data_IF_402437908430
#
_entry.id   IF_402437908430
#
_cell.length_a   1.000
_cell.length_b   1.000
_cell.length_c   1.000
_cell.angle_alpha   90.00
_cell.angle_beta   90.00
_cell.angle_gamma   90.00
#
_symmetry.space_group_name_H-M   'P 1'
#
loop_
_entity.id
_entity.type
_entity.pdbx_description
1 polymer ?
#
# COMPACT_ATOMS: atom_id res chain seq x y z
N UNK A 1 37.00 18.67 31.16
CA UNK A 1 35.27 18.25 31.55
C UNK A 1 34.38 19.41 30.53
N UNK A 2 33.25 18.72 29.86
CA UNK A 2 32.09 19.78 29.75
C UNK A 2 31.19 19.61 30.17
N UNK A 3 31.04 20.71 31.23
CA UNK A 3 29.63 21.23 32.17
C UNK A 3 28.38 20.57 31.30
N UNK A 4 27.61 19.90 32.02
CA UNK A 4 26.63 19.59 31.76
C UNK A 4 25.44 20.45 32.32
N UNK A 5 24.39 21.06 32.16
CA UNK A 5 23.65 22.34 32.33
C UNK A 5 22.87 21.77 33.16
N UNK A 6 22.32 21.88 34.54
CA UNK A 6 22.01 21.18 35.85
C UNK A 6 20.46 21.50 34.89
N UNK A 7 19.75 20.58 35.32
CA UNK A 7 18.58 20.48 35.15
C UNK A 7 17.58 21.25 35.85
N UNK A 8 16.44 22.14 35.23
CA UNK A 8 15.98 23.22 34.92
C UNK A 8 14.99 22.74 36.19
N UNK A 9 14.87 23.15 37.02
CA UNK A 9 13.53 22.85 38.14
C UNK A 9 13.02 23.84 37.85
N UNK A 10 12.03 23.71 36.80
CA UNK A 10 11.05 24.60 36.15
C UNK A 10 9.69 24.56 37.53
N UNK A 11 9.41 25.92 38.68
CA UNK A 11 8.91 26.27 39.54
C UNK A 11 7.18 25.31 38.97
N UNK A 12 7.01 24.70 39.93
CA UNK A 12 5.79 23.64 40.01
C UNK A 12 4.65 24.30 40.04
N UNK A 13 4.09 25.11 39.12
CA UNK A 13 3.14 25.81 38.97
C UNK A 13 1.48 25.26 39.37
N UNK A 14 1.28 24.79 40.84
CA UNK A 14 -0.19 24.90 40.55
C UNK A 14 -1.20 25.72 40.97
N UNK A 15 -2.70 25.72 39.68
CA UNK A 15 -3.19 26.86 40.06
C UNK A 15 -3.64 26.97 40.99
N UNK A 16 -3.59 27.96 42.28
CA UNK A 16 -4.95 28.30 42.88
C UNK A 16 -5.52 28.55 42.59
N UNK A 17 -7.02 28.30 43.83
CA UNK A 17 -8.13 28.78 43.40
C UNK A 17 -8.32 30.13 42.87
N UNK A 18 -7.60 31.05 43.41
CA UNK A 18 -7.40 32.38 42.81
C UNK A 18 -7.07 32.80 42.27
N UNK A 19 -6.13 31.46 41.30
CA UNK A 19 -5.45 31.81 40.11
C UNK A 19 -6.85 30.93 38.84
N UNK A 20 -7.31 30.62 39.30
CA UNK A 20 -7.92 29.91 38.50
C UNK A 20 -9.56 30.99 38.28
N UNK A 21 -9.72 31.67 39.30
CA UNK A 21 -11.06 32.51 39.46
C UNK A 21 -10.88 33.79 38.71
N UNK A 22 -9.31 33.68 38.90
CA UNK A 22 -8.87 35.27 37.74
C UNK A 22 -9.22 34.69 36.10
N UNK A 23 -8.23 33.53 36.12
CA UNK A 23 -8.74 32.44 34.57
C UNK A 23 -10.50 32.77 34.42
N UNK A 24 -10.91 32.30 35.06
CA UNK A 24 -12.66 32.22 34.69
C UNK A 24 -13.25 33.76 34.43
N UNK A 25 -12.47 34.61 35.15
CA UNK A 25 -12.86 36.34 34.82
C UNK A 25 -12.39 36.71 33.48
N UNK A 26 -11.03 36.40 33.26
CA UNK A 26 -10.57 36.70 31.93
C UNK A 26 -11.19 36.09 30.99
N UNK A 27 -11.35 34.61 31.20
CA UNK A 27 -11.90 34.17 29.87
C UNK A 27 -13.95 34.74 29.55
N UNK A 28 -14.31 34.74 30.44
CA UNK A 28 -15.63 35.71 30.77
C UNK A 28 -15.61 36.87 29.96
N UNK A 29 -14.71 37.81 30.04
CA UNK A 29 -14.46 39.00 29.73
C UNK A 29 -14.16 38.42 27.87
N UNK A 30 -13.49 37.60 27.54
CA UNK A 30 -12.65 37.54 26.62
C UNK A 30 -13.12 37.18 25.38
N UNK A 31 -14.25 36.01 25.84
CA UNK A 31 -15.34 35.19 24.80
C UNK A 31 -16.93 35.63 25.50
N UNK A 32 -17.67 35.49 26.24
CA UNK A 32 -19.34 35.63 26.57
C UNK A 32 -18.84 37.51 26.09
N UNK A 33 -18.97 37.98 27.25
CA UNK A 33 -18.57 39.69 26.96
C UNK A 33 -18.15 40.22 25.57
N UNK A 34 -17.51 39.63 25.07
CA UNK A 34 -16.64 39.93 23.57
C UNK A 34 -17.74 39.58 22.87
N UNK A 35 -18.20 38.42 22.27
CA UNK A 35 -19.33 38.03 21.69
C UNK A 35 -20.65 38.67 21.80
N UNK A 36 -21.13 38.97 23.61
CA UNK A 36 -22.86 39.61 23.44
C UNK A 36 -22.54 41.04 22.70
N UNK A 37 -20.99 41.82 23.23
CA UNK A 37 -20.51 43.33 22.22
C UNK A 37 -20.85 43.27 21.02
N UNK A 38 -20.29 41.95 20.37
CA UNK A 38 -20.70 41.76 18.55
C UNK A 38 -21.78 41.84 18.26
N UNK A 39 -22.59 40.90 18.88
CA UNK A 39 -24.21 41.01 19.17
C UNK A 39 -24.90 42.51 19.07
N UNK A 40 -24.55 42.73 20.16
CA UNK A 40 -25.05 44.52 20.29
C UNK A 40 -24.75 45.29 19.20
N UNK A 41 -23.39 45.11 18.83
CA UNK A 41 -22.76 45.69 17.52
C UNK A 41 -24.07 45.79 16.40
N UNK A 42 -23.94 43.96 15.91
CA UNK A 42 -24.66 43.66 14.78
C UNK A 42 -25.81 44.04 14.88
N UNK A 43 -26.92 43.93 15.85
CA UNK A 43 -28.41 44.03 15.85
C UNK A 43 -28.21 45.94 15.93
N UNK A 44 -27.12 46.65 15.92
CA UNK A 44 -26.90 48.01 15.55
C UNK A 44 -26.77 48.34 14.43
N UNK A 45 -25.89 47.62 13.69
CA UNK A 45 -25.48 48.19 12.01
C UNK A 45 -25.13 46.76 11.77
N UNK A 46 -25.59 46.75 10.95
CA UNK A 46 -25.31 45.24 10.08
C UNK A 46 -24.07 44.59 9.54
N UNK A 47 -23.58 43.68 9.87
CA UNK A 47 -22.36 43.93 9.36
C UNK A 47 -21.44 43.97 8.19
N UNK A 48 -22.71 43.98 7.45
CA UNK A 48 -21.93 44.46 5.69
C UNK A 48 -22.40 46.03 5.51
N UNK A 49 -22.97 46.59 6.54
CA UNK A 49 -22.59 48.13 6.72
C UNK A 49 -21.82 48.88 7.35
N UNK A 50 -21.02 47.59 8.69
CA UNK A 50 -19.95 47.91 9.47
C UNK A 50 -18.26 48.92 9.12
N UNK A 51 -18.48 48.63 8.04
CA UNK A 51 -17.57 49.38 6.99
C UNK A 51 -17.56 51.00 6.45
N UNK A 52 -18.57 50.91 6.01
CA UNK A 52 -19.29 52.22 6.00
C UNK A 52 -19.73 53.60 7.03
N UNK A 53 -20.45 52.27 8.19
CA UNK A 53 -20.36 53.48 9.38
C UNK A 53 -18.91 53.74 10.07
N UNK A 54 -18.40 52.58 9.91
CA UNK A 54 -16.95 53.22 10.72
C UNK A 54 -16.18 54.41 9.61
N UNK A 55 -16.28 54.28 8.44
CA UNK A 55 -15.47 55.30 8.10
C UNK A 55 -16.57 56.68 7.63
N UNK A 56 -17.60 56.43 7.82
CA UNK A 56 -18.61 57.75 7.99
C UNK A 56 -17.89 58.44 9.18
N UNK A 57 -18.07 57.25 10.61
CA UNK A 57 -17.21 58.44 11.36
C UNK A 57 -16.00 58.07 11.82
N UNK A 58 -15.36 57.94 11.00
CA UNK A 58 -13.31 58.18 10.76
C UNK A 58 -12.79 58.86 11.89
N UNK A 59 -13.25 60.13 11.63
CA UNK A 59 -12.64 61.62 12.38
C UNK A 59 -12.88 61.74 13.87
N UNK A 60 -13.95 61.16 14.06
CA UNK A 60 -14.42 60.74 15.57
C UNK A 60 -13.63 60.10 15.98
N UNK A 61 -13.61 58.86 15.56
CA UNK A 61 -13.23 57.25 16.08
C UNK A 61 -11.96 57.80 16.04
N UNK A 62 -11.18 58.36 15.20
CA UNK A 62 -9.04 58.39 15.26
C UNK A 62 -8.83 59.34 16.25
N UNK A 63 -9.96 60.36 16.69
CA UNK A 63 -9.69 60.93 18.07
C UNK A 63 -9.69 60.38 19.61
N UNK A 64 -10.41 58.97 19.52
CA UNK A 64 -10.86 58.61 20.67
C UNK A 64 -9.99 56.87 20.62
N UNK A 65 -9.35 56.29 19.39
CA UNK A 65 -8.59 55.34 19.68
C UNK A 65 -7.22 55.46 19.69
N UNK A 66 -6.76 54.53 20.50
CA UNK A 66 -5.22 54.17 20.63
C UNK A 66 -4.61 54.38 18.76
N UNK A 67 -3.06 54.41 18.83
CA UNK A 67 -2.21 53.80 17.70
C UNK A 67 -2.88 52.52 16.96
N UNK A 68 -2.61 51.73 17.81
CA UNK A 68 -2.92 50.32 17.84
C UNK A 68 -3.99 50.11 17.51
N UNK A 69 -5.09 50.57 17.83
CA UNK A 69 -6.26 50.34 17.33
C UNK A 69 -6.87 51.19 16.29
N UNK A 70 -6.45 51.63 16.21
CA UNK A 70 -6.43 52.95 14.99
C UNK A 70 -6.25 52.14 13.44
N UNK A 71 -4.94 51.39 13.74
CA UNK A 71 -4.50 50.84 12.56
C UNK A 71 -5.08 49.43 12.62
N UNK A 72 -5.36 48.93 13.63
CA UNK A 72 -6.55 47.35 13.50
C UNK A 72 -7.54 47.58 12.73
N UNK A 73 -8.43 49.39 12.88
CA UNK A 73 -9.59 49.42 12.20
C UNK A 73 -9.13 49.79 10.58
N UNK A 74 -8.12 50.53 10.71
CA UNK A 74 -7.78 51.49 9.60
C UNK A 74 -6.40 51.13 9.23
N UNK A 75 -6.06 49.85 8.75
CA UNK A 75 -4.65 49.34 8.17
C UNK A 75 -4.42 50.17 6.86
N UNK A 76 -3.34 50.10 6.47
CA UNK A 76 -2.54 51.00 5.37
C UNK A 76 -2.86 49.88 4.28
N UNK A 77 -2.67 50.48 2.79
CA UNK A 77 -3.35 49.92 2.12
C UNK A 77 -2.70 48.74 1.49
N UNK A 78 -1.04 48.61 2.34
CA UNK A 78 -0.37 47.59 1.66
C UNK A 78 -0.70 46.22 2.32
N UNK A 79 -1.27 46.36 3.58
CA UNK A 79 -1.98 45.82 4.84
C UNK A 79 -3.58 45.58 4.41
N UNK A 80 -4.20 45.77 3.72
CA UNK A 80 -5.68 46.04 3.63
C UNK A 80 -6.35 44.52 3.72
N UNK A 81 -6.26 44.35 5.03
CA UNK A 81 -7.30 42.65 4.91
C UNK A 81 -8.93 43.46 5.42
N UNK A 82 -9.97 42.30 4.79
CA UNK A 82 -11.24 42.78 5.49
C UNK A 82 -11.71 42.43 6.79
N UNK A 83 -11.72 43.44 7.00
CA UNK A 83 -12.50 43.70 8.87
C UNK A 83 -13.49 43.02 9.12
N UNK A 84 -13.25 42.20 9.88
CA UNK A 84 -14.23 41.78 10.83
C UNK A 84 -14.85 41.67 12.25
N UNK A 85 -16.16 41.80 13.09
CA UNK A 85 -16.28 41.96 14.22
C UNK A 85 -15.48 41.24 15.03
N UNK A 86 -15.15 39.56 14.13
CA UNK A 86 -14.13 38.86 15.74
C UNK A 86 -12.48 39.39 15.70
N UNK A 87 -12.37 40.22 14.94
CA UNK A 87 -11.04 40.99 15.01
C UNK A 87 -10.68 41.81 15.80
N UNK A 88 -12.10 42.69 16.44
CA UNK A 88 -12.18 43.49 17.65
C UNK A 88 -12.11 42.62 18.86
N UNK A 89 -11.45 43.43 19.90
CA UNK A 89 -11.40 43.51 21.52
C UNK A 89 -12.65 43.77 22.04
N UNK A 90 -12.76 43.63 23.51
CA UNK A 90 -13.96 44.04 24.22
C UNK A 90 -13.43 45.97 23.93
N UNK A 91 -12.44 46.08 23.65
CA UNK A 91 -12.28 47.51 24.27
C UNK A 91 -12.61 48.42 23.28
N UNK A 92 -12.41 47.88 21.70
CA UNK A 92 -12.97 48.76 20.44
C UNK A 92 -14.43 48.64 20.15
N UNK A 93 -15.02 47.34 20.97
CA UNK A 93 -16.47 47.15 20.76
C UNK A 93 -16.86 48.04 21.42
N UNK A 94 -16.57 48.10 22.86
CA UNK A 94 -17.13 49.15 23.70
C UNK A 94 -17.03 50.84 22.95
N UNK A 95 -15.76 50.95 22.54
CA UNK A 95 -15.77 52.36 21.99
C UNK A 95 -16.59 52.84 20.92
N UNK A 96 -17.04 51.80 20.09
CA UNK A 96 -18.22 51.41 18.67
C UNK A 96 -19.39 51.50 19.04
N UNK A 97 -19.78 51.13 19.97
CA UNK A 97 -21.08 50.67 21.30
C UNK A 97 -21.33 52.01 21.04
N UNK A 98 -20.92 52.71 22.24
CA UNK A 98 -20.83 54.00 22.60
C UNK A 98 -20.88 55.30 21.66
N UNK A 99 -20.29 55.25 20.17
CA UNK A 99 -19.83 56.14 19.79
C UNK A 99 -20.92 56.39 18.16
N UNK A 100 -20.92 55.00 17.62
CA UNK A 100 -21.74 54.34 16.32
C UNK A 100 -23.10 53.54 16.45
N UNK A 101 -22.96 53.91 17.49
CA UNK A 101 -24.63 52.37 17.56
C UNK A 101 -25.77 53.46 18.03
N UNK A 102 -25.73 54.44 18.58
CA UNK A 102 -26.98 55.48 18.65
C UNK A 102 -27.25 55.32 20.02
N UNK A 103 -26.98 54.32 21.19
CA UNK A 103 -27.33 53.80 22.23
C UNK A 103 -27.86 55.14 23.07
N UNK A 104 -29.15 55.24 23.61
CA UNK A 104 -29.29 56.34 24.70
C UNK A 104 -28.73 56.19 25.80
N UNK A 105 -27.53 57.35 26.39
CA UNK A 105 -26.62 57.32 27.32
C UNK A 105 -27.74 56.77 28.76
N UNK A 106 -26.70 56.37 30.09
CA UNK A 106 -27.27 56.32 30.99
C UNK A 106 -27.08 57.85 32.10
N UNK A 107 -27.95 57.60 32.78
CA UNK A 107 -28.39 59.07 33.84
C UNK A 107 -27.21 59.66 34.12
N UNK A 108 -25.55 58.83 34.40
CA UNK A 108 -24.89 59.57 34.82
C UNK A 108 -23.51 60.07 33.56
N UNK A 109 -23.98 59.37 32.32
CA UNK A 109 -23.24 59.81 31.01
C UNK A 109 -22.24 58.35 30.91
N UNK A 110 -22.21 58.62 29.42
CA UNK A 110 -21.44 56.97 28.95
C UNK A 110 -20.17 57.38 29.53
N UNK A 111 -19.10 56.31 30.48
CA UNK A 111 -17.71 56.23 30.67
C UNK A 111 -17.77 56.68 32.27
N UNK A 112 -19.03 57.30 33.11
CA UNK A 112 -18.76 56.78 34.08
C UNK A 112 -19.53 56.27 35.05
N UNK A 113 -19.38 55.83 36.13
CA UNK A 113 -19.61 54.45 37.08
C UNK A 113 -21.48 54.82 36.92
N UNK A 114 -22.26 53.54 36.01
CA UNK A 114 -23.89 54.32 36.23
C UNK A 114 -23.92 54.04 37.86
N UNK A 115 -25.66 54.43 37.73
CA UNK A 115 -26.29 54.28 39.31
C UNK A 115 -26.41 52.96 39.59
N UNK A 116 -26.44 52.86 41.00
CA UNK A 116 -26.84 51.76 41.63
C UNK A 116 -28.94 51.20 41.08
N UNK A 117 -28.75 50.29 40.54
CA UNK A 117 -29.66 49.68 40.25
C UNK A 117 -30.15 49.89 38.79
N UNK A 118 -29.57 50.61 38.45
CA UNK A 118 -29.74 51.52 36.75
C UNK A 118 -29.64 49.68 35.62
N UNK A 119 -30.10 49.65 35.17
CA UNK A 119 -30.33 48.09 34.11
C UNK A 119 -31.13 48.13 32.92
N UNK A 120 -30.14 49.77 32.40
CA UNK A 120 -30.62 50.48 30.78
C UNK A 120 -29.73 49.52 29.92
N UNK A 121 -29.55 49.41 28.76
CA UNK A 121 -28.13 49.35 28.12
C UNK A 121 -27.04 49.80 28.20
N UNK A 122 -27.00 50.86 27.98
CA UNK A 122 -25.76 51.28 28.45
C UNK A 122 -24.82 51.05 29.55
N UNK A 123 -25.63 51.13 30.73
CA UNK A 123 -25.52 51.04 32.23
C UNK A 123 -24.34 49.53 32.59
N UNK A 124 -25.09 48.87 31.63
CA UNK A 124 -24.98 47.32 31.97
C UNK A 124 -23.40 47.29 30.69
N UNK A 125 -23.68 47.98 29.91
CA UNK A 125 -22.45 48.26 29.26
C UNK A 125 -20.93 48.75 29.58
N UNK A 126 -21.37 50.10 30.39
CA UNK A 126 -20.38 50.44 30.65
C UNK A 126 -19.91 49.44 32.26
N UNK A 127 -20.98 48.96 32.90
CA UNK A 127 -20.68 48.21 34.19
C UNK A 127 -19.59 46.99 33.77
N UNK A 128 -19.82 46.21 32.71
CA UNK A 128 -18.65 45.29 32.03
C UNK A 128 -17.55 46.03 31.97
N UNK A 129 -17.25 47.35 30.92
CA UNK A 129 -16.02 47.92 31.06
C UNK A 129 -15.27 47.82 32.23
N UNK A 130 -16.22 48.79 33.39
CA UNK A 130 -15.42 49.02 34.86
C UNK A 130 -15.28 47.28 35.38
N UNK A 131 -15.53 46.38 35.31
CA UNK A 131 -15.33 44.93 35.75
C UNK A 131 -14.07 44.71 34.97
N UNK A 132 -14.37 44.97 33.49
CA UNK A 132 -12.92 44.61 32.79
C UNK A 132 -11.52 45.26 33.13
N UNK A 133 -11.82 46.60 33.12
CA UNK A 133 -10.78 47.53 33.11
C UNK A 133 -10.40 47.28 34.74
N UNK A 134 -11.23 46.99 35.93
CA UNK A 134 -10.83 45.84 37.42
C UNK A 134 -9.96 44.37 37.33
N UNK A 135 -10.50 44.11 36.36
CA UNK A 135 -10.22 42.52 36.01
C UNK A 135 -8.23 42.96 35.57
N UNK A 136 -8.16 43.79 34.45
CA UNK A 136 -6.99 44.23 34.03
C UNK A 136 -6.08 44.59 34.98
N UNK A 137 -6.52 45.28 35.79
CA UNK A 137 -5.79 45.94 37.46
C UNK A 137 -4.90 44.62 37.80
N UNK A 138 -6.02 43.77 38.27
CA UNK A 138 -5.30 42.51 38.71
C UNK A 138 -4.11 41.43 38.08
N UNK A 139 -3.96 41.85 36.80
CA UNK A 139 -3.14 40.93 35.62
C UNK A 139 -1.82 40.88 36.52
N UNK A 140 -1.11 41.73 37.55
CA UNK A 140 0.09 42.26 37.76
C UNK A 140 0.49 40.76 38.93
N UNK A 141 -0.62 40.51 39.59
CA UNK A 141 -0.45 39.29 40.38
C UNK A 141 -1.12 38.02 40.08
N UNK A 142 -1.93 38.13 39.07
CA UNK A 142 -2.85 36.54 38.41
C UNK A 142 -3.89 36.24 39.23
N UNK A 143 -4.41 36.46 40.31
CA UNK A 143 -5.08 36.05 41.29
C UNK A 143 -6.13 37.19 41.93
N UNK A 144 -7.41 36.68 42.32
CA UNK A 144 -8.46 36.57 42.41
C UNK A 144 -8.96 36.28 43.62
N UNK A 145 -9.14 36.54 44.92
CA UNK A 145 -9.84 35.77 46.29
C UNK A 145 -11.47 35.26 45.53
N UNK A 146 -11.92 33.67 45.79
CA UNK A 146 -13.44 33.71 46.23
C UNK A 146 -14.40 34.54 46.32
N UNK A 147 -13.70 35.64 47.36
CA UNK A 147 -14.98 36.54 48.08
C UNK A 147 -15.36 37.64 46.88
N UNK A 148 -14.30 38.24 46.40
CA UNK A 148 -14.23 39.26 45.44
C UNK A 148 -14.54 38.73 44.06
N UNK A 149 -14.25 37.35 43.69
CA UNK A 149 -14.33 36.07 42.86
C UNK A 149 -15.99 36.07 42.48
N UNK A 150 -16.58 36.07 43.04
CA UNK A 150 -18.23 35.70 43.52
C UNK A 150 -19.10 36.99 43.13
N UNK A 151 -18.53 38.19 43.67
CA UNK A 151 -19.02 39.46 43.48
C UNK A 151 -19.23 40.13 42.19
N UNK A 152 -17.86 39.84 41.72
CA UNK A 152 -17.82 40.37 40.20
C UNK A 152 -18.46 39.32 39.58
N UNK A 153 -18.39 38.03 39.37
CA UNK A 153 -18.75 37.29 38.87
C UNK A 153 -20.71 37.48 38.52
N UNK A 154 -21.26 37.40 39.66
CA UNK A 154 -22.46 37.47 39.87
C UNK A 154 -23.39 39.19 39.20
N UNK A 155 -22.40 40.15 39.11
CA UNK A 155 -22.76 41.52 38.43
C UNK A 155 -22.08 41.34 37.20
N UNK A 156 -21.07 40.89 36.66
CA UNK A 156 -21.45 40.49 35.21
C UNK A 156 -21.88 39.84 34.60
N UNK A 157 -22.44 38.89 35.00
CA UNK A 157 -23.50 37.42 35.25
C UNK A 157 -25.29 38.30 34.65
N UNK A 158 -25.61 38.90 35.88
CA UNK A 158 -26.69 39.95 36.27
C UNK A 158 -26.57 40.83 34.26
N UNK A 159 -25.68 40.99 34.20
CA UNK A 159 -25.28 42.74 33.34
C UNK A 159 -25.37 42.07 31.71
N UNK A 160 -24.62 40.79 31.82
CA UNK A 160 -24.60 40.00 30.42
C UNK A 160 -26.20 39.15 30.46
N UNK A 161 -27.19 38.65 31.09
CA UNK A 161 -28.32 38.38 30.87
C UNK A 161 -29.00 39.32 31.15
N UNK A 162 -28.76 40.45 31.27
CA UNK A 162 -29.98 41.08 30.99
C UNK A 162 -29.77 42.50 29.71
N UNK A 163 -28.35 42.53 28.91
CA UNK A 163 -28.68 42.78 27.91
C UNK A 163 -28.69 41.74 26.83
N UNK A 164 -28.91 40.49 26.65
CA UNK A 164 -28.92 39.01 26.21
C UNK A 164 -30.83 39.55 26.04
N UNK A 165 -31.20 39.77 27.22
CA UNK A 165 -33.14 39.74 27.12
C UNK A 165 -33.57 41.19 26.75
N UNK A 166 -32.66 42.27 26.22
CA UNK A 166 -32.95 43.11 25.38
C UNK A 166 -33.06 43.04 24.06
N UNK A 167 -31.45 42.22 23.90
CA UNK A 167 -31.04 42.21 22.33
C UNK A 167 -31.48 41.69 21.87
N UNK A 168 -31.54 39.93 22.35
CA UNK A 168 -32.18 39.03 21.35
C UNK A 168 -33.13 38.07 22.25
N UNK A 169 -33.49 38.09 23.34
CA UNK A 169 -34.63 37.64 24.03
C UNK A 169 -34.48 35.82 24.24
N UNK A 170 -33.08 35.32 24.04
CA UNK A 170 -32.69 34.01 24.53
C UNK A 170 -31.77 33.79 25.63
N UNK A 171 -30.87 33.00 25.52
CA UNK A 171 -30.37 32.45 26.99
C UNK A 171 -29.20 31.86 26.35
N UNK A 172 -28.23 31.95 25.03
CA UNK A 172 -27.14 31.93 24.85
C UNK A 172 -25.92 32.39 25.50
N UNK A 173 -25.96 33.34 25.53
CA UNK A 173 -25.11 33.88 26.88
C UNK A 173 -25.32 33.76 28.32
N UNK A 174 -26.22 33.64 28.93
CA UNK A 174 -26.97 33.00 30.01
C UNK A 174 -26.00 31.59 30.24
N UNK A 175 -26.44 30.15 29.42
CA UNK A 175 -25.90 29.48 29.29
C UNK A 175 -24.18 29.35 28.88
N UNK A 176 -23.78 30.13 28.34
CA UNK A 176 -22.32 30.83 28.15
C UNK A 176 -21.48 31.13 29.77
N UNK A 177 -22.19 31.68 30.39
CA UNK A 177 -21.63 32.04 31.85
C UNK A 177 -21.74 30.80 32.34
N UNK A 178 -22.97 29.74 32.89
CA UNK A 178 -23.07 28.79 33.07
C UNK A 178 -22.38 27.52 33.28
N UNK A 179 -22.17 27.04 31.72
CA UNK A 179 -21.08 26.20 31.05
C UNK A 179 -19.55 26.56 31.49
N UNK A 180 -18.92 28.11 31.39
CA UNK A 180 -18.07 28.31 31.97
C UNK A 180 -17.58 28.53 33.61
N UNK A 181 -18.79 29.11 34.09
CA UNK A 181 -18.38 28.52 35.34
C UNK A 181 -18.26 27.20 36.07
N UNK A 182 -19.15 26.31 35.69
CA UNK A 182 -19.40 24.87 35.58
C UNK A 182 -17.70 24.09 35.07
N UNK A 183 -16.98 24.71 34.31
CA UNK A 183 -15.58 24.55 33.63
C UNK A 183 -14.47 24.18 34.79
N UNK A 184 -14.42 22.60 35.05
CA UNK A 184 -12.71 22.39 35.52
C UNK A 184 -11.47 23.26 35.36
N UNK A 185 -11.04 24.18 35.85
CA UNK A 185 -9.45 24.30 35.36
C UNK A 185 -8.48 23.30 36.01
N UNK A 186 -8.69 22.39 36.41
CA UNK A 186 -7.91 21.63 37.65
C UNK A 186 -7.07 20.45 36.79
N UNK A 187 -5.65 20.82 37.16
CA UNK A 187 -4.95 19.68 36.53
C UNK A 187 -4.49 18.10 37.15
N UNK A 188 -6.16 17.93 38.04
CA UNK A 188 -6.46 16.62 38.06
C UNK A 188 -6.64 15.96 36.81
N UNK A 189 -7.57 16.61 35.72
CA UNK A 189 -8.15 16.28 34.45
C UNK A 189 -6.77 16.17 33.32
N UNK A 190 -6.16 16.54 33.72
CA UNK A 190 -4.93 16.84 32.51
C UNK A 190 -4.20 15.55 32.98
N UNK A 191 -4.20 15.60 34.80
CA UNK A 191 -3.19 14.18 35.14
C UNK A 191 -3.65 13.15 34.32
N UNK A 192 -5.24 13.05 34.11
CA UNK A 192 -5.44 11.53 33.75
C UNK A 192 -5.09 11.57 32.10
N UNK A 193 -4.74 12.56 31.35
CA UNK A 193 -4.24 12.37 30.07
C UNK A 193 -2.49 12.44 29.57
N UNK A 194 -2.46 12.62 31.16
CA UNK A 194 -0.85 12.46 31.35
C UNK A 194 -0.33 10.45 31.79
N UNK A 195 -1.29 10.39 32.37
CA UNK A 195 -1.19 8.83 32.89
C UNK A 195 -1.60 8.02 31.69
N UNK A 196 -2.83 8.10 31.15
CA UNK A 196 -3.20 7.49 29.94
C UNK A 196 -2.05 7.76 28.77
N UNK A 197 -1.33 8.73 28.93
CA UNK A 197 0.44 8.90 27.77
C UNK A 197 1.23 8.14 28.19
N UNK A 198 1.75 8.24 29.16
CA UNK A 198 2.40 7.10 30.07
C UNK A 198 2.33 5.73 29.44
N UNK A 199 1.00 5.00 29.99
CA UNK A 199 0.57 3.62 29.26
C UNK A 199 0.53 3.64 27.86
N UNK A 200 0.15 4.44 27.21
CA UNK A 200 0.56 4.35 26.03
C UNK A 200 2.09 4.24 25.39
N UNK A 201 2.75 4.71 25.85
CA UNK A 201 4.45 4.95 25.47
C UNK A 201 4.74 3.67 26.41
N UNK A 202 4.69 2.78 27.74
CA UNK A 202 4.75 1.68 27.87
C UNK A 202 4.29 0.99 27.03
N UNK A 203 3.15 0.80 26.65
CA UNK A 203 2.73 -0.11 25.76
C UNK A 203 3.49 -0.23 24.42
N UNK A 204 3.90 0.52 23.57
CA UNK A 204 4.77 1.18 22.48
C UNK A 204 6.29 0.54 22.56
N UNK A 205 6.90 0.37 24.29
CA UNK A 205 8.19 -0.23 24.12
C UNK A 205 8.17 -1.35 24.59
N UNK A 206 6.63 -2.31 25.14
CA UNK A 206 7.07 -3.69 25.15
C UNK A 206 6.50 -4.23 23.62
N UNK A 207 5.65 -3.28 23.09
CA UNK A 207 5.54 -3.73 21.59
C UNK A 207 6.72 -3.87 20.74
N UNK A 208 7.70 -2.75 20.98
CA UNK A 208 8.60 -2.77 19.91
C UNK A 208 9.62 -3.97 20.19
N UNK A 209 10.13 -4.15 22.14
CA UNK A 209 10.41 -5.37 22.51
C UNK A 209 10.47 -6.90 21.87
N UNK A 210 8.95 -7.15 21.71
CA UNK A 210 8.41 -7.93 20.85
C UNK A 210 8.75 -7.90 19.26
N UNK A 211 8.94 -7.07 18.93
CA UNK A 211 9.63 -6.68 17.31
C UNK A 211 10.45 -7.46 16.71
N UNK A 212 11.51 -6.80 18.06
CA UNK A 212 12.58 -7.25 17.93
C UNK A 212 12.92 -8.44 17.84
N UNK A 213 12.02 -9.36 19.16
CA UNK A 213 12.22 -11.08 19.03
C UNK A 213 11.85 -11.46 17.95
N UNK A 214 10.64 -10.90 17.32
CA UNK A 214 10.70 -11.78 15.97
C UNK A 214 11.36 -11.55 14.88
N UNK A 215 11.77 -10.32 14.45
CA UNK A 215 13.20 -10.09 14.17
C UNK A 215 14.07 -11.05 14.06
N UNK A 216 14.32 -11.07 15.30
CA UNK A 216 15.72 -12.21 15.44
C UNK A 216 15.47 -13.87 15.30
N UNK A 217 14.27 -14.11 15.46
CA UNK A 217 13.73 -15.14 14.62
C UNK A 217 13.50 -15.03 13.44
N UNK A 218 13.03 -14.11 12.80
CA UNK A 218 12.80 -14.55 11.31
C UNK A 218 14.41 -14.74 10.21
N UNK A 219 15.57 -13.93 11.29
CA UNK A 219 16.69 -13.92 10.60
C UNK A 219 17.69 -15.49 10.75
N UNK A 220 17.16 -16.02 12.01
CA UNK A 220 17.63 -17.40 12.51
C UNK A 220 16.67 -18.40 11.25
N UNK A 221 15.82 -18.05 10.77
CA UNK A 221 15.03 -19.24 10.00
C UNK A 221 15.54 -18.79 8.66
N UNK A 222 15.86 -17.54 8.68
CA UNK A 222 16.21 -17.13 7.03
C UNK A 222 17.61 -17.81 6.88
N UNK A 223 18.30 -18.02 8.06
CA UNK A 223 19.84 -18.96 7.62
C UNK A 223 19.69 -20.34 7.39
N UNK A 224 18.46 -20.66 8.22
CA UNK A 224 18.44 -22.38 8.21
C UNK A 224 17.62 -22.82 6.86
N UNK A 225 16.92 -21.22 6.02
CA UNK A 225 16.25 -21.61 4.61
C UNK A 225 17.55 -21.51 3.76
N UNK A 226 19.04 -20.82 3.81
CA UNK A 226 19.46 -20.70 3.12
C UNK A 226 20.60 -22.19 2.90
N UNK A 227 21.08 -22.45 4.08
CA UNK A 227 21.73 -23.60 4.43
C UNK A 227 20.55 -24.94 3.42
N UNK A 228 19.65 -25.00 4.23
CA UNK A 228 18.84 -25.88 3.61
C UNK A 228 18.80 -26.03 1.85
N UNK A 229 18.59 -24.70 1.06
CA UNK A 229 18.60 -24.40 -0.50
C UNK A 229 19.83 -25.09 -0.82
N UNK A 230 21.07 -24.40 -0.26
CA UNK A 230 22.17 -24.63 -0.46
C UNK A 230 22.57 -26.52 -0.55
N UNK A 231 21.84 -26.96 0.55
CA UNK A 231 22.01 -28.74 0.48
C UNK A 231 20.82 -29.77 -0.38
N UNK A 232 19.99 -28.29 -1.01
CA UNK A 232 19.02 -28.98 -1.97
C UNK A 232 20.05 -28.56 -3.31
N UNK A 233 20.32 -27.98 -3.85
CA UNK A 233 21.51 -27.17 -4.98
C UNK A 233 22.12 -28.62 -4.95
N UNK A 234 22.73 -28.53 -3.99
CA UNK A 234 23.81 -30.21 -4.03
C UNK A 234 23.52 -31.35 -4.42
N UNK A 235 22.07 -31.51 -4.63
CA UNK A 235 21.32 -32.96 -4.20
C UNK A 235 20.95 -33.24 -5.86
N UNK A 236 20.04 -31.68 -5.96
CA UNK A 236 20.10 -31.50 -7.79
C UNK A 236 21.14 -32.24 -8.60
N UNK A 237 22.27 -30.93 -8.35
CA UNK A 237 23.35 -31.31 -9.14
C UNK A 237 23.62 -32.97 -9.02
N UNK A 238 23.98 -33.61 -8.04
CA UNK A 238 24.09 -34.97 -7.71
C UNK A 238 23.19 -36.05 -8.48
N UNK A 239 21.76 -35.62 -8.97
CA UNK A 239 21.23 -36.69 -8.85
C UNK A 239 21.31 -36.20 -10.70
N UNK A 240 21.67 -35.32 -11.22
CA UNK A 240 21.48 -34.80 -12.46
C UNK A 240 22.99 -35.24 -13.34
N UNK A 241 24.02 -35.84 -12.23
CA UNK A 241 25.32 -36.49 -12.60
C UNK A 241 25.05 -37.81 -12.82
N UNK A 242 24.37 -38.90 -11.76
CA UNK A 242 23.71 -39.88 -11.42
C UNK A 242 23.05 -40.13 -13.07
N UNK A 243 21.95 -39.22 -13.20
CA UNK A 243 21.13 -39.70 -14.14
C UNK A 243 21.93 -39.80 -16.01
N UNK A 244 22.65 -38.56 -15.90
CA UNK A 244 24.01 -38.82 -17.01
C UNK A 244 24.57 -40.05 -16.97
N UNK A 245 24.90 -40.46 -16.16
CA UNK A 245 26.06 -41.32 -15.77
C UNK A 245 25.13 -42.97 -16.05
N UNK A 246 23.93 -42.62 -15.38
CA UNK A 246 22.99 -44.22 -16.11
C UNK A 246 22.73 -44.13 -17.65
N UNK A 247 22.94 -42.81 -18.49
CA UNK A 247 22.32 -42.98 -19.79
C UNK A 247 23.42 -43.12 -20.24
N UNK A 248 24.35 -42.61 -19.85
CA UNK A 248 25.48 -43.03 -20.53
C UNK A 248 26.13 -44.27 -20.78
N UNK A 249 26.21 -45.38 -19.80
CA UNK A 249 25.74 -46.79 -19.25
C UNK A 249 25.20 -47.40 -20.22
N UNK A 250 23.96 -47.06 -20.17
CA UNK A 250 23.00 -47.99 -21.18
C UNK A 250 23.35 -47.45 -22.54
N UNK A 251 23.91 -46.49 -22.78
CA UNK A 251 24.43 -46.47 -24.34
C UNK A 251 25.35 -47.47 -24.78
N UNK A 252 26.30 -47.46 -24.07
CA UNK A 252 27.52 -47.81 -23.94
C UNK A 252 27.24 -49.24 -24.27
N UNK A 253 26.19 -50.04 -23.03
CA UNK A 253 26.09 -51.46 -23.09
C UNK A 253 24.95 -51.64 -24.27
N UNK A 254 24.54 -51.14 -24.79
CA UNK A 254 23.37 -51.39 -26.01
C UNK A 254 24.57 -51.05 -27.73
N UNK A 255 25.58 -50.21 -27.46
CA UNK A 255 26.65 -50.86 -28.65
C UNK A 255 27.24 -51.86 -28.28
N UNK A 256 27.88 -52.45 -27.54
CA UNK A 256 28.44 -53.60 -26.99
C UNK A 256 27.40 -54.62 -27.17
N UNK A 257 25.71 -54.80 -26.62
CA UNK A 257 25.35 -55.75 -27.39
C UNK A 257 24.71 -56.21 -28.22
N UNK A 258 25.07 -54.69 -29.22
CA UNK A 258 24.61 -54.74 -30.83
C UNK A 258 26.16 -55.11 -31.35
N UNK A 259 27.32 -55.16 -30.80
CA UNK A 259 28.90 -55.65 -31.79
C UNK A 259 28.91 -56.93 -31.42
N UNK A 260 28.15 -57.52 -30.20
CA UNK A 260 28.12 -58.91 -29.93
C UNK A 260 26.94 -59.23 -31.28
N UNK A 261 26.30 -58.81 -30.97
CA UNK A 261 25.09 -59.32 -32.36
C UNK A 261 25.55 -59.50 -33.66
N UNK A 262 25.96 -58.36 -33.94
CA UNK A 262 26.86 -58.68 -35.35
C UNK A 262 28.19 -59.41 -35.60
N UNK A 263 28.56 -59.59 -34.54
CA UNK A 263 29.67 -60.47 -34.53
C UNK A 263 28.96 -61.85 -34.25
N UNK A 264 28.21 -62.83 -33.54
CA UNK A 264 27.72 -63.83 -33.85
C UNK A 264 27.18 -63.98 -35.42
N UNK A 265 26.56 -63.35 -35.40
CA UNK A 265 25.94 -63.09 -36.83
C UNK A 265 26.59 -63.35 -38.01
N UNK A 266 28.01 -63.13 -37.69
CA UNK A 266 29.14 -63.03 -38.86
C UNK A 266 29.72 -64.53 -38.76
N UNK A 267 29.80 -64.89 -37.48
CA UNK A 267 30.28 -66.55 -37.16
C UNK A 267 29.36 -67.18 -37.69
N UNK A 268 28.19 -67.19 -37.21
CA UNK A 268 27.37 -68.38 -38.06
C UNK A 268 27.20 -68.34 -39.75
N UNK A 269 27.25 -66.73 -40.01
CA UNK A 269 27.57 -66.71 -41.59
C UNK A 269 28.83 -67.52 -42.43
N UNK A 270 29.90 -67.88 -41.69
CA UNK A 270 30.91 -68.74 -41.99
C UNK A 270 30.35 -69.67 -41.55
N UNK A 271 30.13 -70.53 -40.58
CA UNK A 271 30.26 -71.74 -40.14
C UNK A 271 29.27 -72.60 -40.97
N UNK A 272 28.37 -71.94 -41.60
CA UNK A 272 27.27 -72.08 -42.14
C UNK A 272 27.21 -72.66 -43.55
N UNK A 273 28.28 -71.49 -44.22
CA UNK A 273 29.35 -71.16 -45.55
C UNK A 273 30.00 -72.72 -45.58
N UNK A 274 30.82 -72.75 -44.50
CA UNK A 274 31.61 -74.05 -44.43
C UNK A 274 30.81 -75.52 -44.31
N UNK A 275 29.71 -75.41 -43.48
CA UNK A 275 28.82 -76.60 -43.66
C UNK A 275 28.32 -77.53 -45.04
N UNK A 276 27.54 -76.10 -45.60
CA UNK A 276 27.35 -76.10 -46.80
C UNK A 276 28.44 -76.67 -47.79
N UNK A 277 29.54 -76.11 -48.07
CA UNK A 277 30.70 -76.16 -48.26
C UNK A 277 31.14 -77.47 -48.40
N UNK A 278 31.22 -77.93 -47.43
CA UNK A 278 31.33 -79.83 -47.78
C UNK A 278 30.55 -80.67 -48.00
N UNK A 279 29.14 -80.18 -47.41
CA UNK A 279 27.92 -81.31 -47.66
C UNK A 279 28.06 -81.27 -49.17
N UNK A 280 28.34 -79.83 -49.86
CA UNK A 280 28.52 -80.15 -51.74
C UNK A 280 29.59 -80.90 -52.26
N UNK A 281 30.59 -81.15 -51.14
CA UNK A 281 32.14 -81.70 -51.99
C UNK A 281 31.56 -83.34 -51.45
N UNK A 282 30.77 -83.68 -49.85
CA UNK A 282 30.55 -84.73 -49.70
C UNK A 282 29.89 -85.63 -50.80
N UNK A 283 28.69 -85.17 -50.81
CA UNK A 283 27.48 -85.25 -51.83
C UNK A 283 28.08 -85.45 -53.34
N UNK A 284 28.81 -84.62 -54.09
CA UNK A 284 29.64 -84.83 -55.17
C UNK A 284 30.69 -86.21 -54.85
N UNK A 285 31.04 -86.40 -54.38
CA UNK A 285 32.04 -87.64 -53.90
C UNK A 285 31.07 -88.92 -54.02
N UNK A 286 30.00 -88.84 -53.26
CA UNK A 286 29.03 -90.05 -53.11
C UNK A 286 28.27 -90.43 -54.60
N UNK A 287 27.86 -88.62 -55.19
CA UNK A 287 27.04 -89.26 -56.43
C UNK A 287 28.39 -89.73 -57.89
N UNK A 288 29.04 -89.26 -57.56
CA UNK A 288 30.75 -90.13 -58.45
C UNK A 288 30.90 -91.35 -57.55
N UNK A 289 30.59 -92.08 -56.75
CA UNK A 289 31.02 -93.27 -56.42
C UNK A 289 29.97 -94.09 -56.96
N UNK A 290 28.63 -93.95 -56.38
CA UNK A 290 27.07 -94.15 -57.58
C UNK A 290 27.58 -94.59 -58.82
N UNK A 291 28.11 -93.57 -59.18
CA UNK A 291 28.14 -93.49 -61.06
C UNK A 291 29.47 -95.05 -60.99
N UNK A 292 30.05 -94.16 -60.43
CA UNK A 292 31.71 -95.45 -61.44
C UNK A 292 31.09 -97.05 -60.30
N UNK A 293 30.22 -97.27 -59.61
CA UNK A 293 29.43 -98.29 -58.93
C UNK A 293 28.95 -98.87 -60.05
N UNK A 294 27.89 -98.10 -60.62
CA UNK A 294 26.90 -98.35 -61.75
C UNK A 294 27.73 -99.04 -63.27
N UNK A 295 28.88 -97.70 -63.42
CA UNK A 295 29.83 -97.98 -64.73
C UNK A 295 30.47 -99.39 -64.69
N UNK A 296 30.97 -99.93 -63.58
CA UNK A 296 31.69 -101.07 -63.03
C UNK A 296 30.76 -102.40 -63.21
N UNK A 297 29.68 -102.08 -63.14
CA UNK A 297 28.71 -103.02 -63.06
C UNK A 297 28.16 -103.41 -64.52
N UNK A 298 27.86 -102.25 -65.03
CA UNK A 298 27.81 -101.82 -66.64
C UNK A 298 28.54 -103.20 -67.52
N UNK A 299 30.08 -102.74 -67.12
CA UNK A 299 30.84 -103.40 -67.76
C UNK A 299 31.30 -104.58 -67.17
N UNK A 300 30.64 -105.48 -66.50
CA UNK A 300 31.00 -106.71 -65.86
C UNK A 300 29.99 -107.29 -66.67
N UNK A 301 28.98 -106.91 -66.92
CA UNK A 301 27.56 -107.31 -67.89
C UNK A 301 27.69 -106.77 -69.25
N UNK A 302 28.69 -106.28 -69.69
CA UNK A 302 28.87 -106.44 -70.62
C UNK A 302 30.26 -107.50 -71.14
N UNK A 303 31.11 -107.39 -70.55
CA UNK A 303 31.81 -108.16 -70.50
C UNK A 303 30.98 -109.87 -70.46
N UNK A 304 30.03 -110.19 -69.65
CA UNK A 304 29.85 -111.31 -69.69
C UNK A 304 29.41 -111.72 -71.06
N UNK A 305 28.49 -110.82 -71.82
CA UNK A 305 27.81 -110.79 -73.16
C UNK A 305 29.08 -111.09 -74.46
N UNK A 306 30.56 -110.25 -74.09
CA UNK A 306 31.73 -110.70 -74.89
C UNK A 306 32.18 -111.89 -74.58
N UNK A 307 32.31 -112.63 -73.55
CA UNK A 307 32.41 -114.15 -72.82
C UNK A 307 32.15 -114.99 -73.25
N UNK A 308 30.78 -115.49 -73.93
CA UNK A 308 30.00 -116.17 -74.77
C UNK A 308 28.90 -115.88 -75.75
N UNK A 309 28.94 -116.17 -76.66
CA UNK A 309 30.46 -116.78 -77.91
C UNK A 309 29.85 -117.21 -79.16
N UNK A 310 30.90 -118.06 -79.72
CA UNK A 310 30.60 -118.45 -81.32
C UNK A 310 29.49 -119.68 -80.81
N UNK A 311 28.60 -120.36 -81.93
CA UNK A 311 27.58 -119.55 -82.06
C UNK A 311 26.53 -120.44 -82.01
N UNK A 312 25.33 -120.53 -80.67
CA UNK A 312 24.00 -120.39 -80.67
C UNK A 312 23.38 -119.90 -79.93
N UNK A 313 22.04 -120.12 -80.00
CA UNK A 313 20.57 -120.22 -78.85
C UNK A 313 21.21 -117.88 -78.63
N UNK A 314 19.42 -117.82 -78.91
CA UNK A 314 18.76 -117.17 -78.16
C UNK A 314 18.96 -116.07 -76.87
N UNK A 315 19.75 -114.77 -76.87
CA UNK A 315 19.81 -113.73 -76.51
C UNK A 315 18.74 -113.06 -75.29
N UNK A 316 18.04 -113.48 -74.13
CA UNK A 316 17.13 -113.14 -73.54
C UNK A 316 16.90 -112.38 -71.93
N UNK A 317 18.37 -112.82 -71.32
CA UNK A 317 18.86 -112.17 -70.47
C UNK A 317 19.48 -111.09 -69.85
N UNK A 318 20.83 -111.05 -71.01
CA UNK A 318 21.87 -110.03 -70.73
C UNK A 318 21.32 -108.71 -70.88
N UNK A 319 20.24 -108.18 -72.07
CA UNK A 319 19.81 -107.17 -72.26
C UNK A 319 19.29 -106.62 -71.49
N UNK A 320 18.10 -107.30 -70.57
CA UNK A 320 17.32 -107.09 -69.66
C UNK A 320 17.84 -106.68 -68.69
N UNK A 321 19.11 -106.92 -68.06
CA UNK A 321 19.78 -106.11 -66.66
C UNK A 321 20.48 -104.89 -67.72
N UNK A 322 20.91 -104.94 -68.74
CA UNK A 322 22.15 -103.53 -69.63
C UNK A 322 20.77 -102.79 -70.16
N UNK A 323 19.74 -102.90 -69.85
CA UNK A 323 18.79 -101.89 -70.16
C UNK A 323 18.53 -101.29 -68.84
N UNK A 324 17.91 -102.43 -67.48
CA UNK A 324 17.70 -102.09 -66.32
C UNK A 324 18.76 -101.07 -65.78
N UNK A 325 20.02 -101.23 -65.48
CA UNK A 325 21.01 -100.12 -65.76
C UNK A 325 21.53 -98.79 -65.98
N UNK A 326 20.77 -99.24 -67.70
CA UNK A 326 20.88 -98.08 -68.20
C UNK A 326 19.90 -96.96 -67.99
N UNK A 327 18.77 -97.50 -67.75
CA UNK A 327 17.62 -97.31 -67.29
C UNK A 327 17.71 -95.85 -65.47
N UNK A 328 18.21 -96.78 -64.98
CA UNK A 328 18.94 -96.67 -63.27
C UNK A 328 19.85 -95.11 -64.02
N UNK A 329 20.90 -95.04 -65.24
CA UNK A 329 21.82 -94.14 -65.06
C UNK A 329 21.16 -92.98 -65.97
N UNK A 330 20.11 -93.04 -66.92
CA UNK A 330 19.37 -92.23 -67.12
C UNK A 330 18.50 -91.47 -66.41
N UNK A 331 18.22 -92.02 -65.31
CA UNK A 331 17.52 -91.68 -63.85
C UNK A 331 17.87 -91.25 -63.24
N UNK A 332 19.69 -91.26 -63.16
CA UNK A 332 20.68 -90.25 -62.39
C UNK A 332 20.83 -89.62 -62.98
N UNK A 333 20.82 -89.26 -64.56
CA UNK A 333 21.28 -87.97 -65.31
C UNK A 333 19.78 -87.17 -65.34
N UNK A 334 19.03 -87.38 -65.20
CA UNK A 334 17.44 -87.19 -65.82
C UNK A 334 17.09 -86.76 -64.01
N UNK A 335 17.43 -87.11 -63.30
CA UNK A 335 17.16 -86.54 -61.48
C UNK A 335 17.85 -85.58 -61.72
N UNK A 336 17.01 -84.18 -61.59
CA UNK A 336 17.27 -82.51 -61.90
C UNK A 336 16.97 -82.30 -60.33
N UNK A 337 17.65 -83.01 -59.64
CA UNK A 337 17.94 -82.82 -58.21
C UNK A 337 18.50 -81.55 -57.69
N UNK A 338 19.73 -81.48 -58.96
CA UNK A 338 20.68 -80.69 -58.66
C UNK A 338 19.89 -78.95 -58.59
N UNK A 339 18.72 -78.93 -59.75
CA UNK A 339 17.94 -77.84 -59.80
C UNK A 339 17.21 -77.82 -58.40
N UNK A 340 16.67 -79.02 -57.55
CA UNK A 340 16.24 -78.90 -56.36
C UNK A 340 16.65 -78.46 -55.85
N UNK A 341 18.08 -78.41 -55.48
CA UNK A 341 19.11 -77.99 -54.49
C UNK A 341 19.48 -76.43 -54.44
N UNK A 342 19.66 -76.36 -55.72
CA UNK A 342 19.73 -74.72 -56.21
C UNK A 342 18.38 -73.79 -56.01
N UNK A 343 17.14 -74.27 -55.98
CA UNK A 343 16.14 -73.82 -55.38
C UNK A 343 15.80 -73.80 -54.00
N UNK A 344 16.22 -74.80 -53.19
CA UNK A 344 16.79 -74.67 -51.67
C UNK A 344 17.87 -73.51 -51.90
N UNK A 345 19.19 -73.73 -52.26
CA UNK A 345 19.99 -72.20 -51.98
C UNK A 345 19.00 -70.69 -52.62
N UNK A 346 18.10 -70.96 -53.05
CA UNK A 346 17.83 -69.67 -53.86
C UNK A 346 16.52 -69.03 -52.71
N UNK A 347 15.71 -70.25 -52.08
CA UNK A 347 15.61 -70.07 -50.75
C UNK A 347 15.87 -69.23 -49.39
N UNK A 348 17.19 -70.11 -49.52
CA UNK A 348 17.71 -69.71 -48.63
C UNK A 348 18.63 -68.27 -48.40
N UNK A 349 19.14 -67.79 -49.82
CA UNK A 349 19.30 -66.38 -50.25
C UNK A 349 18.00 -65.60 -50.17
N UNK A 350 16.95 -65.68 -50.44
CA UNK A 350 15.54 -64.81 -50.53
C UNK A 350 15.39 -64.55 -48.81
N UNK A 351 15.41 -65.48 -47.94
CA UNK A 351 15.28 -65.74 -46.48
C UNK A 351 16.85 -64.77 -46.41
N UNK A 352 17.77 -64.95 -46.56
CA UNK A 352 18.94 -64.02 -46.11
C UNK A 352 18.62 -62.35 -46.75
N UNK A 353 17.78 -62.48 -47.37
CA UNK A 353 17.40 -60.86 -48.38
C UNK A 353 16.66 -60.52 -47.23
N UNK A 354 15.32 -61.06 -47.24
CA UNK A 354 14.52 -60.57 -45.80
C UNK A 354 14.78 -60.37 -45.13
N UNK A 355 15.77 -60.83 -43.95
CA UNK A 355 16.35 -60.51 -43.18
C UNK A 355 16.82 -59.25 -42.72
N UNK A 356 17.80 -59.19 -44.12
CA UNK A 356 18.55 -57.79 -44.25
C UNK A 356 17.22 -56.72 -44.49
N UNK A 357 16.50 -57.18 -44.93
CA UNK A 357 15.17 -56.16 -44.73
C UNK A 357 14.39 -55.50 -43.73
N UNK A 358 14.38 -56.31 -42.67
CA UNK A 358 13.91 -56.09 -40.99
C UNK A 358 14.95 -55.49 -40.29
N UNK A 359 16.04 -56.18 -40.34
CA UNK A 359 17.08 -55.02 -39.70
C UNK A 359 17.59 -53.16 -40.75
N UNK A 360 17.19 -53.47 -41.36
CA UNK A 360 17.08 -51.80 -41.76
C UNK A 360 16.44 -51.61 -41.17
N UNK A 361 14.90 -52.13 -41.08
CA UNK A 361 13.48 -51.20 -40.65
C UNK A 361 13.78 -51.34 -38.92
N UNK A 362 14.71 -51.87 -38.94
CA UNK A 362 14.45 -51.62 -37.30
C UNK A 362 16.00 -50.80 -36.62
N UNK A 363 16.23 -50.37 -37.42
CA UNK A 363 16.96 -48.99 -37.37
C UNK A 363 16.02 -47.83 -37.67
N UNK A 364 15.02 -47.90 -38.07
CA UNK A 364 14.18 -46.40 -38.05
C UNK A 364 12.81 -46.42 -37.32
N UNK A 365 12.97 -47.36 -36.74
CA UNK A 365 11.89 -47.52 -35.31
C UNK A 365 11.92 -46.63 -34.08
N UNK A 366 12.35 -45.87 -34.10
CA UNK A 366 12.51 -44.72 -32.91
C UNK A 366 11.24 -44.50 -32.96
N UNK A 367 10.25 -45.16 -31.78
CA UNK A 367 8.88 -45.02 -31.07
C UNK A 367 9.09 -43.41 -30.93
N UNK A 368 7.78 -42.95 -31.51
CA UNK A 368 7.53 -41.23 -31.22
C UNK A 368 7.09 -41.10 -29.83
N UNK A 369 7.73 -40.39 -28.97
CA UNK A 369 7.49 -40.28 -27.34
C UNK A 369 6.31 -39.23 -27.78
N UNK A 370 4.38 -39.96 -27.49
CA UNK A 370 3.87 -39.55 -27.25
C UNK A 370 3.09 -39.06 -26.06
N UNK A 371 3.95 -38.33 -25.07
CA UNK A 371 3.85 -37.61 -23.99
C UNK A 371 3.27 -36.54 -24.76
N UNK A 372 1.68 -36.19 -25.21
CA UNK A 372 1.16 -35.10 -25.36
C UNK A 372 -0.29 -35.73 -24.58
N UNK A 373 -0.81 -34.98 -23.33
CA UNK A 373 -1.96 -33.69 -23.16
C UNK A 373 -1.51 -32.20 -22.58
N UNK A 374 -1.97 -31.44 -23.68
CA UNK A 374 -3.40 -31.17 -24.32
C UNK A 374 -3.10 -29.90 -24.50
N UNK A 375 -3.08 -28.97 -25.22
CA UNK A 375 -3.16 -27.89 -25.53
C UNK A 375 -4.44 -27.25 -25.16
N UNK A 376 -4.42 -25.75 -24.47
CA UNK A 376 -5.12 -24.90 -24.78
C UNK A 376 -4.39 -23.20 -25.00
N UNK A 377 -5.22 -22.68 -25.88
CA UNK A 377 -4.28 -21.47 -26.85
C UNK A 377 -4.30 -20.22 -25.98
N UNK A 378 -3.53 -19.15 -25.96
CA UNK A 378 -3.27 -18.99 -27.07
C UNK A 378 -1.35 -18.55 -26.91
N UNK A 379 -1.06 -17.68 -28.42
CA UNK A 379 -1.03 -17.03 -29.52
C UNK A 379 -0.37 -15.71 -29.69
N UNK A 380 0.08 -15.18 -30.44
CA UNK A 380 0.79 -14.75 -31.26
C UNK A 380 1.40 -13.29 -30.11
N UNK A 381 2.95 -13.14 -30.86
CA UNK A 381 3.64 -12.12 -30.57
C UNK A 381 4.79 -12.19 -31.42
N UNK A 382 4.98 -10.81 -31.60
CA UNK A 382 6.20 -11.24 -33.20
C UNK A 382 7.68 -10.70 -32.97
N UNK A 383 8.44 -10.74 -33.52
CA UNK A 383 10.25 -10.98 -33.07
C UNK A 383 10.99 -9.51 -33.35
N UNK A 384 11.79 -9.36 -32.61
CA UNK A 384 12.27 -8.72 -31.84
C UNK A 384 13.69 -7.59 -32.57
N UNK A 385 13.61 -6.48 -32.22
CA UNK A 385 15.20 -6.10 -32.60
C UNK A 385 15.88 -4.97 -31.34
N UNK A 386 17.70 -5.54 -31.38
CA UNK A 386 18.61 -4.74 -30.92
C UNK A 386 18.47 -4.62 -29.07
N UNK A 387 19.39 -5.32 -28.51
CA UNK A 387 20.17 -4.58 -27.38
C UNK A 387 20.76 -2.95 -27.51
N UNK A 388 21.34 -2.50 -26.38
CA UNK A 388 21.61 -2.92 -24.96
C UNK A 388 21.23 -1.92 -23.76
N UNK A 389 21.32 -2.20 -22.25
CA UNK A 389 22.27 -2.71 -21.63
C UNK A 389 21.92 -2.51 -20.27
N UNK A 390 22.15 -4.10 -19.70
CA UNK A 390 22.17 -4.31 -17.98
C UNK A 390 21.68 -3.48 -17.28
N UNK A 391 20.44 -3.66 -16.16
CA UNK A 391 20.49 -4.07 -14.78
C UNK A 391 19.84 -4.69 -14.17
N UNK A 392 19.54 -5.62 -13.25
CA UNK A 392 18.67 -5.86 -12.48
C UNK A 392 17.33 -5.43 -11.97
N UNK A 393 16.10 -6.26 -12.01
CA UNK A 393 15.01 -6.46 -11.81
C UNK A 393 14.67 -5.86 -10.66
N UNK A 394 13.88 -5.54 -10.11
CA UNK A 394 12.12 -5.03 -10.45
C UNK A 394 11.04 -4.61 -9.12
N UNK A 395 9.99 -4.32 -9.61
CA UNK A 395 9.42 -4.03 -8.76
C UNK A 395 7.80 -4.12 -9.16
N UNK A 396 6.85 -4.03 -7.95
CA UNK A 396 5.39 -3.94 -7.79
C UNK A 396 4.50 -5.20 -8.25
N UNK A 397 3.94 -5.93 -6.95
CA UNK A 397 2.98 -6.09 -6.97
C UNK A 397 1.57 -6.49 -7.57
N UNK A 398 0.67 -7.59 -7.38
CA UNK A 398 -0.84 -7.28 -7.90
C UNK A 398 -2.20 -7.40 -7.02
N UNK A 399 -3.35 -7.25 -7.13
CA UNK A 399 -4.58 -7.85 -7.06
C UNK A 399 -5.45 -8.49 -7.46
N UNK A 400 -6.36 -9.33 -6.60
CA UNK A 400 -7.44 -8.41 -6.50
C UNK A 400 -8.51 -9.32 -5.81
N UNK A 401 -9.45 -9.20 -4.78
CA UNK A 401 -11.08 -9.41 -4.42
C UNK A 401 -11.03 -11.03 -4.77
N UNK A 402 -12.05 -11.80 -3.90
CA UNK A 402 -13.60 -10.97 -3.49
C UNK A 402 -13.74 -11.78 -2.20
N UNK A 403 -15.31 -10.93 -1.43
CA UNK A 403 -16.26 -12.31 -0.48
C UNK A 403 -16.08 -13.01 0.82
N UNK A 404 -17.09 -13.06 1.50
CA UNK A 404 -17.94 -12.44 2.19
C UNK A 404 -18.01 -12.22 3.51
N UNK A 405 -18.99 -12.03 4.76
CA UNK A 405 -19.27 -12.73 5.50
C UNK A 405 -19.21 -12.34 7.25
N UNK A 406 -18.89 -11.99 7.68
CA UNK A 406 -19.92 -11.73 9.68
C UNK A 406 -19.43 -12.98 9.98
N UNK A 407 -19.48 -12.24 11.99
CA UNK A 407 -20.47 -11.88 12.34
C UNK A 407 -19.88 -10.73 13.39
N UNK A 408 -20.47 -10.02 13.64
CA UNK A 408 -20.23 -9.28 15.72
C UNK A 408 -21.43 -9.94 16.63
N UNK A 409 -21.10 -9.69 17.72
CA UNK A 409 -22.57 -8.77 18.45
C UNK A 409 -21.81 -7.90 19.10
N UNK A 410 -23.28 -6.77 19.01
CA UNK A 410 -23.01 -5.96 20.53
C UNK A 410 -24.01 -5.44 21.71
N UNK A 411 -23.70 -4.67 22.63
CA UNK A 411 -24.22 -4.09 23.65
C UNK A 411 -23.49 -2.72 24.27
N UNK A 412 -24.22 -1.67 24.31
CA UNK A 412 -25.53 -1.17 24.96
C UNK A 412 -25.15 -0.22 25.94
N UNK A 413 -26.18 1.30 25.88
CA UNK A 413 -26.75 1.65 25.14
C UNK A 413 -26.28 3.04 25.07
N UNK A 414 -26.45 4.43 24.03
CA UNK A 414 -27.76 4.74 23.84
C UNK A 414 -28.67 5.88 25.01
N UNK A 415 -29.44 7.08 25.17
CA UNK A 415 -29.81 7.65 24.10
C UNK A 415 -29.62 9.69 23.88
N UNK A 416 -29.34 10.23 23.39
CA UNK A 416 -29.98 11.05 21.97
C UNK A 416 -28.95 12.09 21.00
N UNK A 417 -29.55 12.76 20.63
CA UNK A 417 -30.72 13.31 19.39
C UNK A 417 -30.53 13.81 18.85
N UNK A 418 -31.36 13.83 17.40
CA UNK A 418 -30.69 14.60 16.27
C UNK A 418 -31.51 16.35 16.25
N UNK A 419 -31.04 16.67 15.01
CA UNK A 419 -31.50 17.42 13.76
C UNK A 419 -30.45 17.75 12.69
N UNK A 420 -30.95 17.65 11.15
CA UNK A 420 -30.50 17.99 10.76
C UNK A 420 -30.64 19.46 10.06
N UNK A 421 -30.20 19.71 8.55
CA UNK A 421 -31.11 21.01 8.02
C UNK A 421 -30.00 21.74 6.89
N UNK A 422 -29.73 21.33 6.19
CA UNK A 422 -29.36 22.28 5.10
C UNK A 422 -30.32 23.11 4.39
N UNK A 423 -30.08 24.32 3.68
CA UNK A 423 -31.06 24.97 2.52
C UNK A 423 -29.28 25.96 2.15
N UNK A 424 -29.83 26.33 1.14
CA UNK A 424 -29.21 26.63 -0.16
C UNK A 424 -29.57 28.40 -0.54
N UNK A 425 -28.33 29.63 -1.15
CA UNK A 425 -29.26 30.84 -0.65
C UNK A 425 -29.67 30.85 -2.49
N UNK A 426 -30.60 31.89 -2.37
CA UNK A 426 -31.27 32.51 -3.91
C UNK A 426 -31.29 33.71 -3.72
N UNK A 427 -31.08 34.81 -4.74
CA UNK A 427 -31.23 35.75 -4.56
C UNK A 427 -32.04 36.61 -5.75
N UNK A 428 -33.45 37.00 -5.19
CA UNK A 428 -33.72 38.04 -6.31
C UNK A 428 -34.35 39.06 -5.70
N UNK A 429 -34.42 40.54 -6.73
CA UNK A 429 -35.91 41.06 -5.34
C UNK A 429 -35.56 41.81 -4.08
N UNK A 430 -36.12 42.49 -3.60
CA UNK A 430 -36.75 44.04 -4.42
C UNK A 430 -36.14 45.29 -4.32
N UNK A 431 -35.86 46.15 -5.40
CA UNK A 431 -35.04 46.90 -5.38
C UNK A 431 -36.47 48.24 -5.05
N UNK A 432 -36.63 49.42 -4.51
CA UNK A 432 -36.75 50.78 -4.10
C UNK A 432 -36.70 51.30 -2.62
N UNK A 433 -36.86 52.86 -2.05
CA UNK A 433 -36.05 53.90 -3.11
C UNK A 433 -36.51 55.24 -2.20
N UNK A 434 -35.69 55.94 -2.00
CA UNK A 434 -35.59 57.30 -1.69
C UNK A 434 -36.38 57.94 -0.81
N UNK A 435 -36.04 58.62 0.39
CA UNK A 435 -36.05 59.73 0.60
C UNK A 435 -36.98 59.97 1.82
N UNK A 436 -37.06 61.41 3.31
CA UNK A 436 -36.70 62.54 2.82
C UNK A 436 -35.74 63.01 3.82
N UNK A 437 -34.38 64.07 3.72
CA UNK A 437 -34.29 65.24 4.84
C UNK A 437 -35.50 65.75 5.28
N UNK A 438 -35.39 66.70 6.36
CA UNK A 438 -34.18 68.14 6.56
C UNK A 438 -34.03 68.37 7.68
N UNK A 439 -33.11 69.27 8.13
CA UNK A 439 -32.72 70.44 8.85
C UNK A 439 -33.09 70.23 10.36
N UNK A 440 -32.42 70.91 11.38
CA UNK A 440 -32.16 71.62 11.68
C UNK A 440 -30.70 71.58 13.02
N UNK A 441 -29.80 72.34 12.82
CA UNK A 441 -29.31 73.46 12.47
C UNK A 441 -29.51 74.53 13.82
N UNK A 442 -28.64 74.79 14.56
CA UNK A 442 -28.40 76.24 15.59
C UNK A 442 -28.15 75.99 16.70
N UNK A 443 -26.97 77.09 17.78
CA UNK A 443 -26.43 77.58 18.80
C UNK A 443 -25.39 76.24 19.65
N UNK A 444 -24.54 76.34 19.97
CA UNK A 444 -23.08 77.76 20.34
C UNK A 444 -23.25 78.57 21.95
N UNK A 445 -22.19 78.61 22.02
CA UNK A 445 -21.64 79.40 23.27
C UNK A 445 -22.21 78.33 24.53
N UNK A 446 -20.72 77.58 25.38
CA UNK A 446 -20.18 78.43 26.43
C UNK A 446 -18.79 77.31 26.82
N UNK A 447 -17.76 77.56 26.79
CA UNK A 447 -17.03 78.74 27.12
C UNK A 447 -16.66 77.79 29.05
N UNK A 448 -14.96 77.20 28.70
CA UNK A 448 -14.27 77.24 30.05
C UNK A 448 -15.06 76.94 31.54
N UNK A 449 -14.94 75.94 32.20
CA UNK A 449 -14.00 76.28 33.87
C UNK A 449 -12.64 74.80 33.84
N UNK A 450 -12.18 75.50 34.40
CA UNK A 450 -10.56 74.22 34.87
C UNK A 450 -10.52 73.51 35.89
N UNK A 451 -11.12 72.06 36.28
CA UNK A 451 -10.35 71.73 37.39
C UNK A 451 -9.20 71.02 37.02
N UNK A 452 -7.66 71.88 37.99
CA UNK A 452 -6.44 71.05 38.59
C UNK A 452 -7.00 69.95 39.49
N UNK A 453 -5.84 69.30 39.29
CA UNK A 453 -4.93 68.26 39.69
C UNK A 453 -4.89 66.96 39.65
N UNK A 454 -3.72 66.64 39.60
CA UNK A 454 -2.20 66.36 39.79
C UNK A 454 -1.01 65.33 39.02
N UNK A 455 -0.16 66.69 38.30
CA UNK A 455 0.70 65.34 37.73
C UNK A 455 1.59 65.09 38.98
N UNK A 456 2.69 64.15 38.82
CA UNK A 456 3.76 63.75 39.91
C UNK A 456 5.08 63.04 38.70
N UNK A 457 6.24 63.78 38.55
CA UNK A 457 7.09 63.31 37.67
C UNK A 457 8.05 62.33 38.07
N UNK A 458 8.67 61.75 37.05
CA UNK A 458 10.29 61.07 37.49
C UNK A 458 10.83 61.09 36.35
N UNK A 459 11.78 62.00 36.52
CA UNK A 459 13.25 62.19 35.64
C UNK A 459 14.38 62.03 36.22
N UNK A 460 15.36 61.76 35.36
CA UNK A 460 16.95 61.47 35.64
C UNK A 460 16.71 59.81 36.14
N UNK A 461 18.01 58.79 35.66
CA UNK A 461 18.47 59.19 34.32
C UNK A 461 19.56 58.08 33.80
N UNK A 462 20.03 57.87 32.53
CA UNK A 462 20.30 57.19 31.77
C UNK A 462 20.43 55.65 31.61
N UNK A 463 20.81 55.30 30.60
CA UNK A 463 20.71 53.99 29.49
C UNK A 463 20.15 53.67 28.24
N UNK A 464 20.83 54.30 27.65
CA UNK A 464 20.29 54.22 25.91
C UNK A 464 20.44 52.78 25.44
N UNK A 465 19.21 51.69 25.02
CA UNK A 465 19.40 51.10 24.21
C UNK A 465 17.68 51.18 23.84
N UNK A 466 18.01 50.41 22.66
CA UNK A 466 16.13 50.14 21.94
C UNK A 466 16.50 49.76 20.75
N UNK A 467 15.49 49.39 19.56
CA UNK A 467 14.18 49.10 20.31
C UNK A 467 13.84 47.34 20.04
N UNK A 468 12.79 47.14 20.17
CA UNK A 468 12.90 45.43 20.77
C UNK A 468 11.43 45.24 19.66
N UNK A 469 11.04 45.20 17.98
CA UNK A 469 10.05 44.71 17.67
C UNK A 469 9.71 43.19 18.08
N UNK A 470 8.62 42.65 17.64
CA UNK A 470 8.67 41.29 17.85
C UNK A 470 7.59 40.59 18.66
N UNK A 471 6.79 39.81 18.09
CA UNK A 471 5.90 38.82 19.01
C UNK A 471 5.89 38.03 19.82
N UNK A 472 4.87 37.75 20.91
CA UNK A 472 5.21 36.48 22.15
C UNK A 472 5.64 35.30 20.99
N UNK A 473 6.50 34.58 21.43
CA UNK A 473 6.41 32.92 20.89
C UNK A 473 5.56 31.99 21.42
N UNK A 474 4.35 31.17 21.13
CA UNK A 474 4.36 30.38 22.46
C UNK A 474 3.89 28.56 21.08
N UNK A 475 5.17 28.10 21.25
CA UNK A 475 5.54 26.57 20.92
C UNK A 475 5.49 26.20 19.67
N UNK A 476 6.87 26.21 18.43
CA UNK A 476 6.95 25.11 17.83
C UNK A 476 7.82 23.69 18.33
N UNK A 477 7.01 22.67 18.14
CA UNK A 477 7.40 21.63 18.45
C UNK A 477 8.64 20.90 17.24
N UNK A 478 9.59 21.01 17.61
CA UNK A 478 10.51 20.40 16.37
C UNK A 478 10.13 19.05 16.15
N UNK A 479 10.50 18.74 15.16
CA UNK A 479 10.71 17.30 14.47
C UNK A 479 11.77 16.96 14.76
N UNK A 480 12.52 16.24 15.20
CA UNK A 480 13.31 15.40 14.68
C UNK A 480 13.60 14.51 13.08
N UNK A 481 14.19 14.92 12.44
CA UNK A 481 14.74 14.05 11.43
C UNK A 481 16.21 14.28 10.94
#
# INVERSE_FOLDING_TARGET
MADIPGSSSTPYFSPRKSTENFSRLCQLIMTVCSDLFRTILSHHIKPENLRMELDRNRTRLLKILSVEQSNLLYPPASQSKYLVSSDMDLSILYILLRNICKIPTHQNGWGQTPKSGDKCLAACIDRIRIHRNMISGHSTIGEIDDTLFQNIWSNLSSDIIKIEQVISGGNMFERGVDELLKCELNPSRAQKYVEAFRNIQSELLTKQEKINDVEITILNIGHQIAVKRDRIDDLEDQNASVAKALKDGFSELKGELKDSFVKLEKELKKEQRVRFSDLKKELKREQRDRFSKLEKELKKELKKEQRGGSPSGTPSRGKANVSGIATSLTNLLDSNWLNTVEIELEKVKESERDHRAIEGKCSDSVVPDQSKNSSFKDKDAPHPHTFPRSRSRSRSRSRSRSRSCSMSPLLGSQVGSESDYSYIFDEEDIIKIKEENPDNSAMDKNREERGHYYSIDTSNGMGRLGPFDGPYPFLLITKSD
#
